data_IF_357691925674
#
_entry.id   IF_357691925674
#
_cell.length_a   1.000
_cell.length_b   1.000
_cell.length_c   1.000
_cell.angle_alpha   90.00
_cell.angle_beta   90.00
_cell.angle_gamma   90.00
#
_symmetry.space_group_name_H-M   'P 1'
#
loop_
_entity.id
_entity.type
_entity.pdbx_description
1 polymer ?
#
# COMPACT_ATOMS: atom_id res chain seq x y z
N UNK A 1 0.72 -1.44 -18.34
CA UNK A 1 -0.12 -0.31 -18.62
C UNK A 1 1.09 0.32 -18.85
N UNK A 2 -0.05 1.99 -19.20
CA UNK A 2 1.18 3.17 -19.12
C UNK A 2 1.63 3.60 -18.39
N UNK A 3 2.61 4.39 -18.19
CA UNK A 3 3.60 4.88 -17.15
C UNK A 3 2.67 5.92 -16.44
N UNK A 4 1.50 6.50 -17.13
CA UNK A 4 0.94 7.40 -16.55
C UNK A 4 -0.33 6.74 -15.34
N UNK A 5 -0.75 5.47 -15.91
CA UNK A 5 -1.61 4.04 -14.94
C UNK A 5 -0.95 4.24 -14.12
N UNK A 6 0.30 3.66 -14.20
CA UNK A 6 1.48 3.46 -13.00
C UNK A 6 1.27 4.53 -11.86
N UNK A 7 1.80 5.14 -12.08
CA UNK A 7 1.80 6.67 -10.95
C UNK A 7 0.02 6.94 -10.45
N UNK A 8 -0.78 6.74 -11.04
CA UNK A 8 -2.09 6.83 -10.01
C UNK A 8 -2.19 5.61 -9.69
N UNK A 9 -1.70 4.73 -9.85
CA UNK A 9 -2.02 3.52 -9.06
C UNK A 9 -1.01 3.41 -8.28
N UNK A 10 0.26 3.75 -7.88
CA UNK A 10 0.45 3.57 -6.64
C UNK A 10 0.18 5.01 -5.93
N UNK A 11 0.59 6.12 -6.69
CA UNK A 11 -0.59 6.73 -5.50
C UNK A 11 -2.11 7.03 -4.76
N UNK A 12 -2.95 6.11 -5.19
CA UNK A 12 -4.01 5.40 -4.98
C UNK A 12 -3.17 4.26 -3.44
N UNK A 13 -2.56 3.59 -4.05
CA UNK A 13 -2.10 2.39 -3.20
C UNK A 13 -1.39 3.36 -1.68
N UNK A 14 -0.68 4.39 -1.78
CA UNK A 14 -0.28 4.92 -0.81
C UNK A 14 -0.72 5.87 -0.17
N UNK A 15 -2.17 6.28 -0.53
CA UNK A 15 -3.07 6.54 0.25
C UNK A 15 -3.83 5.75 1.04
N UNK A 16 -4.39 4.44 0.34
CA UNK A 16 -4.61 3.05 1.32
C UNK A 16 -4.07 3.42 2.02
N UNK A 17 -2.85 2.57 2.11
CA UNK A 17 -2.18 2.10 3.26
C UNK A 17 -1.59 2.83 4.24
N UNK A 18 -1.41 4.39 3.94
CA UNK A 18 -1.81 5.57 4.69
C UNK A 18 -2.72 5.74 5.60
N UNK A 19 -3.82 5.38 5.23
CA UNK A 19 -5.20 5.51 6.28
C UNK A 19 -5.35 4.16 6.93
N UNK A 20 -5.04 2.73 6.50
CA UNK A 20 -5.54 1.92 7.05
C UNK A 20 -4.51 1.96 8.30
N UNK A 21 -3.03 2.68 8.14
CA UNK A 21 -2.31 2.53 9.48
C UNK A 21 -2.29 3.09 10.74
N UNK A 22 -3.70 4.00 10.78
CA UNK A 22 -4.34 4.80 11.85
C UNK A 22 -5.49 3.92 12.64
N UNK A 23 -6.40 3.49 11.54
CA UNK A 23 -7.61 2.94 11.76
C UNK A 23 -7.15 1.51 12.53
N UNK A 24 -6.23 0.62 12.20
CA UNK A 24 -5.83 -0.79 12.25
C UNK A 24 -4.80 -0.79 13.53
N UNK A 25 -4.25 0.23 13.93
CA UNK A 25 -3.59 0.39 15.21
C UNK A 25 -4.69 1.13 16.20
N UNK A 26 -5.07 2.12 16.01
CA UNK A 26 -6.04 3.03 17.24
C UNK A 26 -8.00 2.55 17.17
N UNK A 27 -7.87 1.73 16.26
CA UNK A 27 -9.40 1.88 15.84
C UNK A 27 -9.94 3.06 14.96
N UNK A 28 -11.07 3.82 15.15
CA UNK A 28 -12.32 4.29 14.61
C UNK A 28 -12.21 5.24 15.99
N UNK A 29 -11.65 6.35 16.13
CA UNK A 29 -12.10 6.96 16.99
C UNK A 29 -13.54 7.89 17.29
N UNK A 30 -14.01 8.02 15.65
CA UNK A 30 -15.04 8.88 15.71
C UNK A 30 -16.31 7.86 16.17
N UNK A 31 -16.11 6.53 16.17
CA UNK A 31 -17.34 5.53 16.54
C UNK A 31 -16.79 4.84 17.50
N UNK A 32 -16.06 4.62 18.41
CA UNK A 32 -15.41 3.91 19.65
C UNK A 32 -15.14 2.73 18.94
N UNK A 33 -14.86 2.73 17.67
CA UNK A 33 -14.94 1.43 16.92
C UNK A 33 -13.41 0.23 17.26
N UNK A 34 -12.85 -0.73 18.10
CA UNK A 34 -11.90 -0.97 17.97
C UNK A 34 -11.15 -2.02 16.95
N UNK A 35 -9.56 -2.05 16.52
CA UNK A 35 -9.53 -2.37 15.46
C UNK A 35 -10.14 -3.82 14.69
N UNK A 36 -9.85 -4.64 15.71
CA UNK A 36 -10.40 -5.99 16.18
C UNK A 36 -11.55 -6.09 15.43
N UNK A 37 -12.97 -5.39 15.72
CA UNK A 37 -13.85 -5.14 14.74
C UNK A 37 -14.12 -4.52 13.53
N UNK A 38 -13.36 -3.70 13.04
CA UNK A 38 -13.18 -2.95 11.45
C UNK A 38 -12.75 -4.05 10.91
N UNK A 39 -11.16 -4.96 11.19
CA UNK A 39 -10.58 -5.41 10.32
C UNK A 39 -10.96 -7.02 10.58
N UNK A 40 -11.04 -7.71 9.29
CA UNK A 40 -10.97 -9.13 8.88
C UNK A 40 -9.51 -9.69 8.75
N UNK A 41 -9.29 -10.61 8.53
CA UNK A 41 -8.13 -11.68 8.28
C UNK A 41 -7.65 -11.17 6.60
N UNK A 42 -8.57 -11.32 6.18
CA UNK A 42 -8.54 -10.88 4.66
C UNK A 42 -8.11 -9.77 4.42
N UNK A 43 -8.88 -8.16 5.04
CA UNK A 43 -8.40 -7.28 5.02
C UNK A 43 -6.77 -6.76 4.94
N UNK A 44 -6.07 -7.43 6.04
CA UNK A 44 -4.78 -6.96 6.23
C UNK A 44 -3.86 -8.26 5.50
N UNK A 45 -4.45 -9.46 4.67
CA UNK A 45 -4.24 -10.08 3.63
C UNK A 45 -4.13 -9.10 2.32
N UNK A 46 -4.73 -8.08 1.84
CA UNK A 46 -5.05 -7.27 0.72
C UNK A 46 -4.01 -6.62 1.30
N UNK A 47 -4.01 -5.33 2.01
CA UNK A 47 -2.92 -4.59 2.99
C UNK A 47 -1.27 -5.04 2.23
N UNK A 48 -0.85 -6.46 2.43
CA UNK A 48 0.34 -6.97 2.27
C UNK A 48 0.26 -7.36 0.93
N UNK A 49 -0.80 -7.75 0.00
CA UNK A 49 -0.54 -8.01 -1.31
C UNK A 49 0.08 -6.96 -1.87
N UNK A 50 -0.93 -5.25 -1.73
CA UNK A 50 -0.53 -4.29 -2.23
C UNK A 50 1.01 -3.80 -1.60
N UNK A 51 1.64 -3.97 -0.36
CA UNK A 51 2.77 -3.19 -0.02
C UNK A 51 3.81 -4.08 -1.44
N UNK A 52 3.56 -5.53 -0.93
CA UNK A 52 4.62 -6.66 -1.99
C UNK A 52 4.98 -6.21 -3.51
N UNK A 53 3.76 -5.54 -3.91
CA UNK A 53 3.40 -5.16 -5.22
C UNK A 53 4.21 -3.74 -5.82
N UNK A 54 4.20 -2.98 -4.57
CA UNK A 54 4.68 -1.87 -4.68
C UNK A 54 6.18 -2.05 -4.40
N UNK A 55 6.57 -2.75 -3.92
CA UNK A 55 8.05 -2.91 -3.16
C UNK A 55 8.83 -3.83 -4.49
N UNK A 56 7.88 -4.85 -5.14
CA UNK A 56 8.43 -5.56 -6.63
C UNK A 56 9.13 -4.56 -7.87
N UNK A 57 7.66 -3.27 -7.85
CA UNK A 57 8.03 -2.35 -8.46
C UNK A 57 9.25 -1.81 -8.43
N UNK A 58 9.17 -1.33 -7.43
CA UNK A 58 10.15 -0.34 -6.14
C UNK A 58 11.82 -0.72 -7.20
N UNK A 59 11.78 -2.06 -6.62
CA UNK A 59 13.36 -3.30 -6.93
C UNK A 59 13.05 -3.14 -8.45
N UNK A 60 12.27 -3.29 -9.30
CA UNK A 60 12.66 -3.34 -10.45
C UNK A 60 12.97 -2.36 -11.37
N UNK A 61 12.13 -0.52 -10.84
CA UNK A 61 12.77 0.62 -11.14
C UNK A 61 14.44 0.31 -10.63
N UNK A 62 14.41 0.53 -9.73
CA UNK A 62 15.88 0.71 -9.42
C UNK A 62 16.72 -0.22 -9.96
N UNK A 63 16.69 -1.27 -10.12
CA UNK A 63 17.45 -2.35 -10.97
C UNK A 63 17.76 -1.66 -12.64
N UNK A 64 16.33 -1.17 -12.81
CA UNK A 64 16.82 -0.51 -14.28
C UNK A 64 17.40 0.41 -14.15
N UNK A 65 17.57 1.31 -13.42
CA UNK A 65 18.01 2.50 -13.17
C UNK A 65 20.03 2.46 -13.02
N UNK A 66 19.85 1.26 -11.91
CA UNK A 66 21.28 0.94 -12.01
C UNK A 66 21.99 0.50 -13.21
N UNK A 67 21.16 -0.43 -14.00
CA UNK A 67 22.28 -0.74 -15.29
C UNK A 67 21.94 -0.16 -16.42
N UNK A 68 21.28 1.14 -16.38
CA UNK A 68 20.99 2.27 -17.40
C UNK A 68 22.33 3.31 -16.94
N UNK A 69 22.89 3.09 -15.77
CA UNK A 69 23.73 4.26 -15.61
C UNK A 69 25.20 3.70 -15.19
N UNK A 70 25.52 2.13 -15.63
CA UNK A 70 26.65 1.55 -16.16
C UNK A 70 26.57 1.61 -17.54
#
# INVERSE_FOLDING_TARGET
MCLRELETFFASYSRSLRKERGLSMYGDEETNTPPELLYSAYDGQQSIKIAEEILEYAKRLYEEKEKSAR
#
